data_IF_427893396432
#
_entry.id   IF_427893396432
#
_cell.length_a   1.000
_cell.length_b   1.000
_cell.length_c   1.000
_cell.angle_alpha   90.00
_cell.angle_beta   90.00
_cell.angle_gamma   90.00
#
_symmetry.space_group_name_H-M   'P 1'
#
loop_
_entity.id
_entity.type
_entity.pdbx_description
1 polymer ?
#
# COMPACT_ATOMS: atom_id res chain seq x y z
N UNK A 1 25.18 8.84 -25.56
CA UNK A 1 24.56 8.13 -26.53
C UNK A 1 23.21 8.73 -26.43
N UNK A 2 22.77 8.37 -27.77
CA UNK A 2 21.72 8.79 -28.44
C UNK A 2 20.32 8.69 -27.58
N UNK A 3 19.30 9.31 -27.16
CA UNK A 3 17.73 9.15 -26.46
C UNK A 3 17.47 8.07 -27.54
N UNK A 4 16.66 7.26 -27.16
CA UNK A 4 15.77 6.18 -28.06
C UNK A 4 14.74 5.97 -27.39
N UNK A 5 13.47 5.77 -27.50
CA UNK A 5 12.66 5.06 -26.98
C UNK A 5 12.97 3.76 -26.20
N UNK A 6 13.82 2.89 -26.33
CA UNK A 6 14.32 1.81 -25.76
C UNK A 6 14.89 1.96 -24.61
N UNK A 7 15.79 3.03 -24.30
CA UNK A 7 16.35 3.89 -23.33
C UNK A 7 15.51 4.18 -22.32
N UNK A 8 14.65 5.03 -22.95
CA UNK A 8 13.78 5.42 -22.00
C UNK A 8 13.02 4.65 -21.07
N UNK A 9 12.44 3.60 -22.11
CA UNK A 9 11.72 2.32 -21.14
C UNK A 9 12.46 1.44 -20.43
N UNK A 10 13.74 1.57 -20.67
CA UNK A 10 14.90 0.82 -19.17
C UNK A 10 14.63 1.60 -18.60
N UNK A 11 14.83 2.63 -18.77
CA UNK A 11 15.45 3.72 -17.47
C UNK A 11 14.12 4.00 -16.31
N UNK A 12 12.83 3.82 -17.55
CA UNK A 12 11.68 3.60 -16.68
C UNK A 12 11.74 2.62 -15.95
N UNK A 13 11.66 1.30 -16.19
CA UNK A 13 11.32 -0.04 -15.76
C UNK A 13 12.69 -0.09 -14.71
N UNK A 14 14.02 0.47 -14.92
CA UNK A 14 14.62 0.40 -13.23
C UNK A 14 14.45 0.97 -12.29
N UNK A 15 13.62 2.42 -12.79
CA UNK A 15 13.05 3.19 -11.58
C UNK A 15 12.03 2.74 -11.23
N UNK A 16 10.56 2.13 -11.49
CA UNK A 16 9.88 1.56 -11.38
C UNK A 16 10.38 0.34 -10.14
N UNK A 17 11.02 -0.29 -10.96
CA UNK A 17 11.22 -1.81 -10.52
C UNK A 17 11.99 -1.71 -9.21
N UNK A 18 13.07 0.09 -8.95
CA UNK A 18 14.45 -0.24 -7.71
C UNK A 18 14.50 0.67 -7.13
N UNK A 19 13.65 1.85 -7.49
CA UNK A 19 13.81 3.19 -6.64
C UNK A 19 12.72 3.00 -5.17
N UNK A 20 13.44 3.04 -4.04
CA UNK A 20 13.06 3.79 -2.86
C UNK A 20 12.44 4.80 -2.48
N UNK A 21 11.26 5.14 -1.88
CA UNK A 21 10.89 6.37 -1.26
C UNK A 21 11.47 6.40 0.19
N UNK A 22 11.89 7.53 0.13
CA UNK A 22 12.65 8.09 1.58
C UNK A 22 11.57 9.40 2.28
N UNK A 23 11.07 8.84 3.40
CA UNK A 23 10.51 9.24 4.10
C UNK A 23 10.47 11.25 3.92
N UNK A 24 9.43 12.00 3.81
CA UNK A 24 9.35 13.34 3.43
C UNK A 24 10.25 14.46 4.47
N UNK A 25 11.63 14.46 4.58
CA UNK A 25 12.28 15.55 4.86
C UNK A 25 12.65 16.96 4.08
N UNK A 26 13.39 17.58 4.39
CA UNK A 26 13.85 19.38 3.71
C UNK A 26 15.33 18.91 3.10
N UNK A 27 15.41 17.75 1.77
CA UNK A 27 16.37 17.33 1.88
C UNK A 27 16.71 18.40 0.94
N UNK A 28 18.56 18.74 0.83
CA UNK A 28 19.12 19.63 0.45
C UNK A 28 18.91 19.41 -0.96
N UNK A 29 18.62 19.78 -2.10
CA UNK A 29 18.87 19.37 -3.55
C UNK A 29 20.10 20.43 -3.87
N UNK A 30 21.30 19.54 -4.06
CA UNK A 30 22.19 19.64 -4.85
C UNK A 30 21.73 20.00 -6.21
N UNK A 31 21.64 21.54 -6.83
CA UNK A 31 21.97 21.84 -7.99
C UNK A 31 21.29 23.25 -8.24
N UNK A 32 21.07 24.10 -7.60
CA UNK A 32 20.05 25.35 -8.13
C UNK A 32 20.18 26.48 -7.07
N UNK A 33 21.09 27.82 -7.35
CA UNK A 33 21.11 28.75 -6.60
C UNK A 33 20.05 28.81 -5.73
N UNK A 34 19.43 28.48 -4.29
CA UNK A 34 18.58 29.08 -3.60
C UNK A 34 17.74 27.69 -3.14
N UNK A 35 17.79 27.88 -1.90
CA UNK A 35 17.03 26.81 -0.72
C UNK A 35 15.39 26.77 -1.47
N UNK A 36 15.34 26.00 -2.17
CA UNK A 36 13.89 25.83 -2.28
C UNK A 36 13.32 24.07 -1.31
N UNK A 37 12.62 24.25 -0.76
CA UNK A 37 12.28 23.41 0.22
C UNK A 37 11.53 22.20 0.05
N UNK A 38 11.60 21.36 -0.77
CA UNK A 38 10.96 20.08 -0.79
C UNK A 38 10.23 19.56 -0.59
N UNK A 39 8.48 19.40 0.54
CA UNK A 39 8.10 18.47 1.23
C UNK A 39 7.63 17.27 0.15
N UNK A 40 8.23 17.02 -0.83
CA UNK A 40 8.10 15.67 -1.46
C UNK A 40 8.82 14.58 -0.95
N UNK A 41 8.47 13.62 -0.43
CA UNK A 41 8.78 12.12 -0.87
C UNK A 41 9.91 11.98 -1.68
N UNK A 42 11.31 12.06 -2.11
CA UNK A 42 12.21 11.89 -2.40
C UNK A 42 12.56 9.92 -3.25
N UNK A 43 12.36 9.73 -3.95
CA UNK A 43 13.02 8.43 -4.71
C UNK A 43 14.59 8.42 -4.85
N UNK A 44 14.88 6.88 -4.12
CA UNK A 44 16.19 7.01 -4.70
C UNK A 44 16.52 5.10 -5.16
N UNK A 45 17.33 5.46 -5.83
CA UNK A 45 18.20 3.80 -6.06
C UNK A 45 19.03 3.60 -5.07
N UNK A 46 19.05 2.14 -4.52
CA UNK A 46 19.94 2.03 -3.19
C UNK A 46 20.86 1.01 -3.89
N UNK A 47 21.89 1.05 -4.03
CA UNK A 47 23.09 -0.13 -4.57
C UNK A 47 23.05 -1.23 -4.02
N UNK A 48 22.51 -2.15 -4.37
CA UNK A 48 23.01 -3.54 -3.36
C UNK A 48 21.93 -4.11 -2.33
N UNK A 49 21.15 -3.06 -1.53
CA UNK A 49 19.88 -3.36 -1.55
C UNK A 49 18.47 -3.78 -2.18
N UNK A 50 19.32 -2.86 -3.73
CA UNK A 50 18.40 -3.30 -4.91
C UNK A 50 18.44 -4.45 -5.62
N UNK A 51 19.41 -5.32 -5.01
CA UNK A 51 19.38 -6.74 -5.33
C UNK A 51 18.49 -8.06 -4.70
N UNK A 52 18.36 -7.35 -3.59
CA UNK A 52 17.15 -7.97 -2.42
C UNK A 52 16.28 -8.32 -3.19
N UNK A 53 15.69 -9.45 -3.31
CA UNK A 53 14.13 -9.79 -3.82
C UNK A 53 12.92 -10.26 -2.73
N UNK A 54 11.81 -9.44 -3.26
CA UNK A 54 10.95 -9.40 -2.15
C UNK A 54 10.30 -10.90 -1.83
N UNK A 55 9.94 -11.01 -0.41
CA UNK A 55 9.45 -11.79 0.40
C UNK A 55 8.52 -10.82 0.98
N UNK A 56 7.51 -11.50 1.23
CA UNK A 56 6.18 -11.38 2.63
C UNK A 56 5.72 -12.74 3.52
N UNK A 57 6.38 -12.75 4.67
CA UNK A 57 5.59 -13.68 5.47
C UNK A 57 4.32 -13.84 5.85
N UNK A 58 3.76 -12.76 5.90
CA UNK A 58 2.00 -13.38 6.26
C UNK A 58 1.24 -11.41 6.18
N UNK A 59 0.56 -11.30 5.96
CA UNK A 59 -0.47 -10.13 5.57
C UNK A 59 0.16 -8.80 6.28
N UNK A 60 0.53 -8.86 7.95
CA UNK A 60 1.11 -8.40 8.68
C UNK A 60 2.45 -8.30 8.76
N UNK A 61 3.27 -9.24 8.29
CA UNK A 61 4.69 -9.73 8.76
C UNK A 61 5.40 -9.12 7.43
N UNK A 62 6.49 -8.77 7.12
CA UNK A 62 7.26 -8.07 6.07
C UNK A 62 8.44 -9.24 6.71
N UNK A 63 9.29 -9.65 5.57
CA UNK A 63 10.64 -11.02 6.10
C UNK A 63 11.89 -9.64 6.38
N UNK A 64 12.44 -8.45 5.89
CA UNK A 64 12.93 -7.69 6.02
C UNK A 64 12.44 -5.95 5.77
N UNK A 65 12.50 -5.50 5.89
CA UNK A 65 12.65 -3.29 5.33
C UNK A 65 13.54 -2.74 5.59
N UNK A 66 13.60 -2.09 4.51
CA UNK A 66 14.69 -0.84 4.43
C UNK A 66 14.21 0.06 5.04
N UNK A 67 15.20 0.44 6.09
CA UNK A 67 14.86 1.54 7.15
C UNK A 67 15.92 2.41 7.10
N UNK A 68 15.53 3.85 7.00
CA UNK A 68 16.44 5.30 6.88
C UNK A 68 16.90 5.48 8.21
N UNK A 69 17.93 5.61 8.97
CA UNK A 69 18.42 6.60 10.21
C UNK A 69 18.19 8.14 9.16
N UNK A 70 17.12 9.02 10.06
CA UNK A 70 17.46 10.31 9.43
C UNK A 70 18.91 11.03 10.03
N UNK A 71 18.74 10.66 11.62
CA UNK A 71 19.89 11.12 12.71
C UNK A 71 21.53 10.79 12.31
N UNK A 72 21.31 9.70 11.17
CA UNK A 72 22.78 9.42 10.50
C UNK A 72 22.73 8.75 8.97
N UNK A 73 21.92 10.07 8.54
CA UNK A 73 21.81 9.72 7.29
C UNK A 73 21.98 8.30 6.54
N UNK A 74 21.71 7.43 7.18
CA UNK A 74 21.88 6.36 7.15
C UNK A 74 20.59 5.31 6.59
N UNK A 75 20.90 4.53 5.29
CA UNK A 75 20.10 3.25 5.66
C UNK A 75 20.64 1.97 6.19
N UNK A 76 19.71 1.18 6.19
CA UNK A 76 20.00 -0.12 7.33
C UNK A 76 19.06 -0.97 6.94
N UNK A 77 19.12 -2.25 6.20
CA UNK A 77 17.97 -3.01 6.20
C UNK A 77 17.88 -4.14 7.18
N UNK A 78 16.40 -4.07 7.99
CA UNK A 78 16.19 -4.68 9.07
C UNK A 78 15.92 -6.07 9.12
N UNK A 79 16.30 -7.45 9.34
CA UNK A 79 15.51 -8.01 9.10
C UNK A 79 14.81 -9.09 10.11
N UNK A 80 13.18 -9.35 10.06
CA UNK A 80 12.49 -9.98 11.10
C UNK A 80 12.07 -11.63 11.24
N UNK A 81 13.17 -12.28 10.46
CA UNK A 81 13.22 -13.64 10.67
C UNK A 81 14.75 -13.85 10.80
N UNK A 82 15.11 -15.10 10.76
CA UNK A 82 16.32 -15.65 11.33
C UNK A 82 16.77 -16.09 9.72
N UNK A 83 17.85 -16.13 9.09
CA UNK A 83 18.23 -16.70 8.26
C UNK A 83 19.46 -17.38 8.17
N UNK A 84 19.56 -19.04 7.60
CA UNK A 84 20.59 -19.91 7.40
C UNK A 84 21.60 -19.86 6.89
N UNK A 85 22.96 -20.38 7.04
CA UNK A 85 23.93 -20.19 6.09
C UNK A 85 23.93 -20.65 4.75
N UNK A 86 23.82 -19.48 3.66
CA UNK A 86 23.74 -19.78 2.56
C UNK A 86 22.16 -19.35 2.20
N UNK A 87 21.19 -19.27 2.97
CA UNK A 87 20.11 -18.91 2.46
C UNK A 87 20.08 -17.44 1.85
N UNK A 88 19.06 -17.38 0.86
CA UNK A 88 18.59 -15.97 0.48
C UNK A 88 18.53 -15.21 0.86
N UNK A 89 19.00 -13.78 1.33
CA UNK A 89 18.56 -12.42 2.34
C UNK A 89 17.32 -11.54 1.12
N UNK A 90 16.25 -11.57 1.48
CA UNK A 90 15.30 -10.70 0.79
C UNK A 90 14.78 -9.42 1.54
N UNK A 91 14.20 -8.49 1.18
CA UNK A 91 13.46 -7.22 1.18
C UNK A 91 12.25 -7.61 0.99
N UNK A 92 11.13 -6.56 2.04
CA UNK A 92 9.91 -6.30 1.46
C UNK A 92 9.67 -5.03 0.83
N UNK A 93 8.99 -5.27 -0.33
CA UNK A 93 9.03 -3.54 -1.01
C UNK A 93 7.86 -3.50 -0.52
N UNK A 94 7.24 -3.86 0.37
CA UNK A 94 5.35 -3.20 1.12
C UNK A 94 4.38 -4.42 0.70
N UNK A 95 3.23 -3.90 1.36
CA UNK A 95 2.38 -5.07 1.11
C UNK A 95 1.40 -4.46 0.45
N UNK A 96 1.69 -5.22 -1.11
CA UNK A 96 1.46 -5.17 -2.55
C UNK A 96 0.64 -6.62 -2.88
N UNK A 97 -0.96 -6.29 -3.42
CA UNK A 97 -1.11 -7.46 -4.08
C UNK A 97 -0.20 -7.28 -5.56
N UNK A 98 -0.48 -9.10 -5.79
CA UNK A 98 0.08 -9.25 -7.11
C UNK A 98 -0.27 -8.45 -8.21
N UNK A 99 -1.32 -8.16 -8.70
CA UNK A 99 -1.59 -6.65 -10.13
C UNK A 99 -0.71 -6.41 -9.73
N UNK A 100 -0.61 -4.89 -8.77
CA UNK A 100 0.57 -4.11 -8.42
C UNK A 100 2.03 -4.52 -8.48
N UNK A 101 2.57 -5.73 -8.07
CA UNK A 101 4.01 -6.17 -7.87
C UNK A 101 3.91 -6.98 -9.42
N UNK A 102 3.05 -6.83 -10.48
CA UNK A 102 3.22 -7.52 -11.99
C UNK A 102 3.33 -6.06 -12.37
N UNK A 103 2.46 -5.11 -12.12
CA UNK A 103 2.79 -3.84 -13.36
C UNK A 103 3.87 -2.99 -12.94
N UNK A 104 3.92 -3.27 -11.44
CA UNK A 104 5.44 -2.01 -10.86
C UNK A 104 6.67 -2.94 -11.05
N UNK A 105 6.72 -3.95 -10.89
CA UNK A 105 8.31 -4.77 -11.09
C UNK A 105 8.11 -6.22 -11.56
N UNK A 106 7.18 -6.07 -12.40
CA UNK A 106 7.37 -7.07 -13.28
C UNK A 106 7.17 -8.70 -12.87
N UNK A 107 6.39 -9.13 -11.44
CA UNK A 107 6.51 -10.67 -10.99
C UNK A 107 5.50 -10.79 -10.66
N UNK A 108 4.78 -12.11 -9.62
CA UNK A 108 3.98 -12.03 -8.99
C UNK A 108 4.38 -13.16 -7.80
N UNK A 109 3.46 -13.40 -6.55
CA UNK A 109 4.03 -13.97 -6.00
C UNK A 109 2.87 -15.17 -6.01
N UNK A 110 3.81 -16.82 -6.01
CA UNK A 110 2.55 -17.88 -5.92
C UNK A 110 1.83 -18.07 -5.11
N UNK A 111 2.23 -17.25 -4.05
CA UNK A 111 1.04 -17.27 -2.76
C UNK A 111 1.51 -16.04 -2.20
N UNK A 112 0.39 -14.68 -2.64
CA UNK A 112 1.07 -13.52 -1.66
C UNK A 112 -0.32 -13.01 -0.55
N UNK A 113 0.14 -12.87 0.15
CA UNK A 113 -0.76 -12.76 1.62
C UNK A 113 -1.37 -11.77 1.53
N UNK A 114 -1.35 -10.96 0.59
CA UNK A 114 -1.54 -9.23 0.60
C UNK A 114 -2.46 -9.32 -0.72
N UNK A 115 -2.74 -10.65 -1.78
CA UNK A 115 -3.33 -10.45 -2.67
C UNK A 115 -5.02 -10.19 -2.28
N UNK A 116 -4.99 -9.47 -3.45
CA UNK A 116 -6.90 -8.64 -3.06
C UNK A 116 -7.04 -8.38 -4.66
N UNK A 117 -8.07 -8.75 -5.04
CA UNK A 117 -8.84 -8.01 -6.14
C UNK A 117 -9.27 -6.60 -5.35
N UNK A 118 -9.78 -5.76 -6.30
CA UNK A 118 -10.52 -4.55 -5.63
C UNK A 118 -11.85 -4.43 -6.04
N UNK A 119 -12.60 -4.23 -5.52
CA UNK A 119 -14.18 -4.13 -5.47
C UNK A 119 -14.93 -3.32 -5.50
N UNK A 120 -14.87 -2.53 -6.66
CA UNK A 120 -15.63 -1.14 -6.51
C UNK A 120 -17.32 -1.12 -5.99
N UNK A 121 -17.43 -0.65 -5.12
CA UNK A 121 -18.76 -0.31 -4.65
C UNK A 121 -19.58 1.12 -4.82
N UNK A 122 -20.52 1.08 -5.36
CA UNK A 122 -21.43 2.14 -5.16
C UNK A 122 -22.45 2.14 -4.43
N UNK A 123 -22.79 3.09 -3.31
CA UNK A 123 -23.85 3.30 -2.69
C UNK A 123 -24.87 4.12 -3.64
N UNK A 124 -25.97 3.36 -3.94
CA UNK A 124 -27.26 3.73 -4.74
C UNK A 124 -28.12 4.36 -3.30
N UNK A 125 -28.49 5.54 -3.48
CA UNK A 125 -29.08 6.07 -2.04
C UNK A 125 -30.42 5.77 -2.43
N UNK A 126 -31.11 4.81 -1.80
CA UNK A 126 -32.69 4.43 -1.83
C UNK A 126 -33.13 4.26 -0.88
N UNK A 127 -32.87 4.80 0.42
CA UNK A 127 -33.16 4.34 2.03
C UNK A 127 -33.37 5.64 2.81
N UNK A 128 -34.62 5.98 3.07
CA UNK A 128 -34.51 6.76 4.39
C UNK A 128 -33.27 7.33 5.59
N UNK A 129 -33.01 6.62 5.68
CA UNK A 129 -31.54 6.63 6.42
C UNK A 129 -30.37 7.02 6.11
N UNK A 130 -30.34 7.58 4.94
CA UNK A 130 -29.20 7.53 3.80
C UNK A 130 -27.62 8.66 5.19
N UNK A 131 -28.64 9.65 5.83
CA UNK A 131 -27.44 10.76 6.66
C UNK A 131 -27.11 9.50 7.90
N UNK A 132 -27.55 8.81 8.24
CA UNK A 132 -26.80 8.02 9.34
C UNK A 132 -25.42 6.92 8.06
N UNK A 133 -26.00 6.30 7.43
CA UNK A 133 -24.88 5.45 6.43
C UNK A 133 -24.21 6.81 5.96
N UNK A 134 -23.94 7.63 6.04
CA UNK A 134 -23.11 8.97 5.67
C UNK A 134 -21.97 9.42 6.73
N UNK A 135 -22.58 9.47 8.04
CA UNK A 135 -22.30 9.68 8.98
C UNK A 135 -21.13 8.49 9.64
N UNK A 136 -20.76 7.36 8.98
CA UNK A 136 -20.57 6.24 9.39
C UNK A 136 -19.77 6.01 8.26
N UNK A 137 -19.27 6.14 7.25
CA UNK A 137 -18.78 6.10 6.30
C UNK A 137 -17.62 7.47 6.55
N UNK A 138 -17.92 8.65 7.23
CA UNK A 138 -16.92 9.63 7.58
C UNK A 138 -16.18 9.12 9.06
N UNK A 139 -17.47 8.55 9.46
CA UNK A 139 -16.38 7.98 11.18
C UNK A 139 -15.81 6.52 10.81
N UNK A 140 -15.61 5.77 10.24
CA UNK A 140 -14.81 5.06 9.21
C UNK A 140 -13.75 5.70 8.17
N UNK A 141 -13.41 6.87 8.10
CA UNK A 141 -12.98 7.73 6.97
C UNK A 141 -13.15 7.85 5.57
N UNK A 142 -14.41 6.93 5.95
CA UNK A 142 -14.48 7.17 3.81
C UNK A 142 -15.32 8.02 3.62
N UNK A 143 -15.21 8.95 2.29
CA UNK A 143 -15.73 9.93 2.02
C UNK A 143 -16.43 10.21 0.73
N UNK A 144 -17.58 9.95 0.47
CA UNK A 144 -18.51 9.58 -0.57
C UNK A 144 -18.04 10.68 -1.75
N UNK A 145 -18.84 10.93 -3.10
CA UNK A 145 -19.35 9.52 -3.35
C UNK A 145 -18.09 8.43 -3.74
N UNK A 146 -17.78 7.39 -3.16
CA UNK A 146 -16.62 6.46 -2.81
C UNK A 146 -17.01 5.42 -3.67
N UNK A 147 -16.30 5.12 -4.35
CA UNK A 147 -15.80 3.65 -4.99
C UNK A 147 -15.36 3.83 -4.01
N UNK A 148 -16.00 2.90 -2.94
CA UNK A 148 -14.86 2.18 -1.66
C UNK A 148 -14.12 0.78 -2.59
N UNK A 149 -12.91 1.31 -3.05
CA UNK A 149 -12.05 0.08 -3.46
C UNK A 149 -12.09 -0.69 -1.72
N UNK A 150 -12.85 -1.74 -1.98
CA UNK A 150 -12.43 -2.64 -0.65
C UNK A 150 -12.09 -3.87 -1.43
N UNK A 151 -10.98 -4.30 -0.44
CA UNK A 151 -9.80 -5.49 -0.99
C UNK A 151 -10.58 -6.62 -0.54
N UNK A 152 -10.85 -7.28 -1.57
CA UNK A 152 -11.51 -8.78 -1.91
C UNK A 152 -10.18 -10.04 -1.48
N UNK A 153 -9.67 -10.39 -0.37
CA UNK A 153 -8.44 -11.51 -0.38
C UNK A 153 -9.42 -13.27 -0.62
N UNK A 154 -8.41 -14.12 -0.34
CA UNK A 154 -9.22 -15.13 -1.05
C UNK A 154 -9.43 -15.91 0.45
N UNK A 155 -9.72 -15.45 1.25
CA UNK A 155 -10.28 -15.50 2.97
C UNK A 155 -11.69 -14.60 3.18
N UNK A 156 -12.19 -13.43 2.09
CA UNK A 156 -13.22 -12.88 2.03
C UNK A 156 -12.79 -11.11 2.06
N UNK A 157 -13.50 -10.30 2.15
CA UNK A 157 -13.02 -9.20 2.71
C UNK A 157 -12.53 -8.54 3.37
N UNK A 158 -11.65 -7.25 3.57
CA UNK A 158 -11.43 -7.23 4.35
C UNK A 158 -12.27 -6.43 5.59
N UNK A 159 -11.49 -6.19 7.08
CA UNK A 159 -12.34 -5.70 7.84
C UNK A 159 -13.15 -4.51 7.77
N UNK A 160 -12.81 -3.43 6.64
CA UNK A 160 -13.38 -2.20 6.38
C UNK A 160 -14.53 -3.09 5.37
N UNK A 161 -13.84 -3.55 4.49
CA UNK A 161 -15.03 -4.22 3.04
C UNK A 161 -16.54 -5.22 4.08
N UNK A 162 -16.09 -5.52 5.04
CA UNK A 162 -17.32 -6.55 6.00
C UNK A 162 -17.71 -5.25 5.87
N UNK A 163 -17.15 -4.40 7.09
CA UNK A 163 -17.97 -3.27 7.74
C UNK A 163 -19.09 -2.91 6.93
N UNK A 164 -18.73 -2.42 5.48
CA UNK A 164 -19.47 -1.52 4.32
C UNK A 164 -20.92 -2.30 3.79
N UNK A 165 -20.06 -3.79 4.03
CA UNK A 165 -20.98 -4.94 3.35
C UNK A 165 -22.42 -5.04 4.20
N UNK A 166 -22.18 -4.95 5.56
CA UNK A 166 -23.19 -4.87 6.63
C UNK A 166 -23.95 -3.52 6.50
N UNK A 167 -22.90 -2.72 6.36
CA UNK A 167 -23.99 -0.95 6.22
C UNK A 167 -24.53 -1.00 5.05
N UNK A 168 -24.20 -1.70 3.80
CA UNK A 168 -25.19 -1.84 2.94
C UNK A 168 -26.33 -2.68 2.96
N UNK A 169 -26.57 -4.04 3.68
CA UNK A 169 -27.22 -4.80 3.59
C UNK A 169 -28.01 -4.77 5.20
N UNK A 170 -27.69 -3.26 5.92
CA UNK A 170 -28.80 -2.95 7.33
C UNK A 170 -30.21 -2.81 6.59
N UNK A 171 -31.12 -3.33 7.59
CA UNK A 171 -32.79 -3.75 7.36
C UNK A 171 -32.99 -1.85 7.98
N UNK A 172 -33.92 -1.24 7.55
CA UNK A 172 -34.24 -0.06 8.37
C UNK A 172 -34.67 -0.27 9.76
N UNK A 173 -35.83 -1.57 10.30
CA UNK A 173 -35.22 -2.07 11.56
C UNK A 173 -34.12 -2.54 12.27
N UNK A 174 -33.05 -2.55 11.85
CA UNK A 174 -31.94 -3.05 12.41
C UNK A 174 -31.40 -1.86 12.50
N UNK A 175 -31.76 -0.26 12.35
CA UNK A 175 -30.79 0.84 12.97
C UNK A 175 -31.39 1.47 14.27
N UNK A 176 -30.63 0.48 15.19
CA UNK A 176 -30.95 0.31 16.54
C UNK A 176 -29.28 0.87 16.91
N UNK A 177 -29.21 1.40 17.80
CA UNK A 177 -27.67 2.30 18.30
C UNK A 177 -27.21 0.20 18.59
N UNK A 178 -27.45 -0.45 18.91
CA UNK A 178 -26.62 -1.81 19.11
C UNK A 178 -26.30 -2.66 17.97
N UNK A 179 -27.44 -2.40 16.88
CA UNK A 179 -27.05 -3.19 15.40
C UNK A 179 -25.97 -2.43 14.96
N UNK A 180 -25.64 -1.42 15.53
CA UNK A 180 -24.63 -0.58 14.99
C UNK A 180 -23.21 -0.42 15.01
N UNK A 181 -22.96 -0.75 16.06
CA UNK A 181 -21.81 -1.24 16.94
C UNK A 181 -21.32 -2.65 16.88
N UNK A 182 -22.44 -3.83 16.44
CA UNK A 182 -21.93 -4.93 15.92
C UNK A 182 -21.92 -4.84 14.30
N UNK A 183 -22.26 -4.51 13.79
CA UNK A 183 -22.04 -3.91 12.07
C UNK A 183 -20.10 -3.42 11.65
N UNK A 184 -19.54 -3.09 13.08
CA UNK A 184 -18.38 -2.15 13.05
C UNK A 184 -17.56 -3.31 13.73
N UNK A 185 -17.75 -4.01 13.75
CA UNK A 185 -16.95 -5.29 14.79
C UNK A 185 -16.54 -6.45 14.08
#
# INVERSE_FOLDING_TARGET
>A
GPFTQRRFLTAVCWVMTRAFGLPPKELPTPGLDGISRSTSAAMMLVPGADLLNHAQIRRDQAAASLQYNLARSTLYLESFVAYDRGAEVYNCYGLKPNAQLLVQYGFVLPVNPQDAVPLPLRFIPRSPHEHLTDRVLQAMGLIMPLTVGLEMFDDGPSPEGLAVLRLLLLHPTEFSAFSFTRALQ
#
